data_IF_519464998958
#
_entry.id   IF_519464998958
#
_cell.length_a   1.000
_cell.length_b   1.000
_cell.length_c   1.000
_cell.angle_alpha   90.00
_cell.angle_beta   90.00
_cell.angle_gamma   90.00
#
_symmetry.space_group_name_H-M   'P 1'
#
loop_
_entity.id
_entity.type
_entity.pdbx_description
1 polymer ?
#
# COMPACT_ATOMS: atom_id res chain seq x y z
N UNK A 1 -7.54 -20.83 -5.55
CA UNK A 1 -7.37 -19.59 -5.41
C UNK A 1 -6.88 -18.54 -6.80
N UNK A 2 -7.94 -17.50 -6.90
CA UNK A 2 -8.40 -17.00 -8.42
C UNK A 2 -7.15 -16.50 -8.29
N UNK A 3 -6.53 -16.18 -9.57
CA UNK A 3 -5.54 -15.66 -10.15
C UNK A 3 -5.58 -14.39 -10.01
N UNK A 4 -4.86 -13.73 -9.02
CA UNK A 4 -4.92 -11.97 -8.32
C UNK A 4 -4.41 -11.39 -9.81
N UNK A 5 -3.07 -11.94 -10.23
CA UNK A 5 -2.43 -11.24 -11.44
C UNK A 5 -3.47 -11.49 -12.06
N UNK A 6 -4.29 -11.77 -12.71
CA UNK A 6 -5.25 -11.93 -13.99
C UNK A 6 -6.26 -11.38 -13.74
N UNK A 7 -6.91 -11.14 -12.55
CA UNK A 7 -8.16 -10.26 -12.26
C UNK A 7 -7.45 -8.98 -12.65
N UNK A 8 -6.44 -8.21 -11.91
CA UNK A 8 -5.96 -7.21 -11.88
C UNK A 8 -5.08 -6.40 -13.35
N UNK A 9 -4.73 -7.87 -14.43
CA UNK A 9 -4.61 -7.56 -15.64
C UNK A 9 -5.74 -7.36 -16.07
N UNK A 10 -7.01 -8.18 -16.25
CA UNK A 10 -8.38 -8.04 -16.29
C UNK A 10 -9.17 -6.35 -16.32
N UNK A 11 -9.14 -5.67 -14.46
CA UNK A 11 -9.25 -4.60 -14.55
C UNK A 11 -8.36 -3.66 -15.05
N UNK A 12 -7.29 -3.52 -15.69
CA UNK A 12 -6.25 -2.38 -16.31
C UNK A 12 -6.80 -2.49 -17.37
N UNK A 13 -6.87 -3.72 -18.16
CA UNK A 13 -7.46 -4.40 -19.84
C UNK A 13 -8.69 -3.86 -20.18
N UNK A 14 -9.55 -3.68 -19.16
CA UNK A 14 -11.06 -3.29 -19.32
C UNK A 14 -11.37 -1.54 -18.63
N UNK A 15 -10.48 -1.07 -17.81
CA UNK A 15 -10.84 0.31 -17.87
C UNK A 15 -9.56 1.32 -17.96
N UNK A 16 -8.33 0.76 -18.38
CA UNK A 16 -6.92 1.21 -18.30
C UNK A 16 -6.50 2.05 -17.58
N UNK A 17 -6.21 3.25 -17.68
CA UNK A 17 -5.32 4.14 -16.68
C UNK A 17 -6.25 4.41 -15.68
N UNK A 18 -7.58 4.57 -15.93
CA UNK A 18 -8.83 4.26 -14.46
C UNK A 18 -9.13 3.52 -13.74
N UNK A 19 -8.45 1.88 -14.42
CA UNK A 19 -8.72 0.72 -13.67
C UNK A 19 -7.29 0.99 -12.52
N UNK A 20 -5.80 1.17 -12.90
CA UNK A 20 -5.01 1.57 -12.40
C UNK A 20 -5.00 1.88 -11.40
N UNK A 21 -5.76 3.40 -11.41
CA UNK A 21 -5.66 4.41 -10.44
C UNK A 21 -7.10 3.76 -9.16
N UNK A 22 -8.17 3.36 -9.51
CA UNK A 22 -8.97 2.56 -8.67
C UNK A 22 -8.25 1.29 -7.55
N UNK A 23 -7.51 0.96 -8.68
CA UNK A 23 -6.91 -0.81 -8.00
C UNK A 23 -5.73 0.21 -7.02
N UNK A 24 -5.12 0.67 -7.30
CA UNK A 24 -4.36 1.66 -6.22
C UNK A 24 -5.20 2.48 -5.18
N UNK A 25 -6.11 3.05 -5.63
CA UNK A 25 -7.34 3.12 -4.10
C UNK A 25 -7.57 2.23 -3.75
N UNK A 26 -8.12 1.01 -4.03
CA UNK A 26 -8.64 -0.21 -3.12
C UNK A 26 -7.22 -0.40 -2.47
N UNK A 27 -6.02 -0.78 -2.96
CA UNK A 27 -4.90 -1.27 -2.49
C UNK A 27 -4.87 0.00 -1.08
N UNK A 28 -4.94 1.00 -1.34
CA UNK A 28 -4.67 1.37 0.41
C UNK A 28 -5.89 1.86 1.17
N UNK A 29 -6.83 1.26 1.01
CA UNK A 29 -8.22 0.99 1.72
C UNK A 29 -8.08 -0.25 1.76
N UNK A 30 -7.59 -1.15 1.57
CA UNK A 30 -8.16 -2.70 1.84
C UNK A 30 -6.38 -3.19 1.38
N UNK A 31 -5.48 -3.67 2.20
CA UNK A 31 -4.32 -3.88 2.50
C UNK A 31 -4.20 -5.40 2.07
N UNK A 32 -5.42 -6.15 1.43
CA UNK A 32 -4.96 -7.61 0.78
C UNK A 32 -4.66 -7.59 -0.46
N UNK A 33 -4.65 -6.08 -1.57
CA UNK A 33 -4.70 -6.00 -2.30
C UNK A 33 -2.88 -5.75 -2.63
N UNK A 34 -1.83 -6.66 -2.59
CA UNK A 34 -0.81 -5.76 -2.64
C UNK A 34 0.16 -5.07 -3.80
N UNK A 35 0.41 -3.57 -3.58
CA UNK A 35 0.94 -3.14 -4.86
C UNK A 35 2.44 -3.55 -5.61
N UNK A 36 2.62 -4.03 -4.97
CA UNK A 36 3.42 -5.01 -5.27
C UNK A 36 3.73 -5.84 -6.80
N UNK A 37 2.09 -6.31 -6.73
CA UNK A 37 1.43 -6.54 -7.96
C UNK A 37 1.06 -6.52 -8.79
N UNK A 38 0.35 -5.20 -8.47
CA UNK A 38 -0.43 -4.54 -9.08
C UNK A 38 0.38 -3.29 -10.25
N UNK A 39 1.58 -2.85 -9.71
CA UNK A 39 2.59 -1.91 -10.30
C UNK A 39 3.60 -2.48 -11.17
N UNK A 40 4.17 -4.05 -10.72
CA UNK A 40 4.84 -4.43 -12.08
C UNK A 40 3.98 -5.20 -12.99
N UNK A 41 2.82 -5.48 -12.86
CA UNK A 41 2.17 -5.69 -13.69
C UNK A 41 1.23 -4.77 -14.81
N UNK A 42 1.20 -3.10 -14.37
CA UNK A 42 1.15 -2.11 -14.71
C UNK A 42 2.12 -2.37 -15.98
N UNK A 43 3.66 -2.24 -15.17
CA UNK A 43 4.88 -1.67 -16.12
C UNK A 43 5.19 -2.82 -16.75
N UNK A 44 4.48 -4.57 -16.78
CA UNK A 44 4.78 -5.07 -17.65
C UNK A 44 3.75 -4.65 -19.07
N UNK A 45 2.78 -4.49 -18.43
CA UNK A 45 1.58 -3.77 -19.93
C UNK A 45 2.44 -2.80 -20.88
N UNK A 46 3.25 -1.82 -19.95
CA UNK A 46 4.17 -0.63 -20.84
C UNK A 46 5.14 -0.84 -21.05
N UNK A 47 5.74 -2.29 -21.06
CA UNK A 47 6.77 -3.33 -21.68
C UNK A 47 6.22 -4.06 -23.20
N UNK A 48 4.89 -4.28 -23.35
CA UNK A 48 3.75 -4.26 -24.36
C UNK A 48 3.52 -3.60 -25.33
N UNK A 49 3.71 -1.97 -24.99
CA UNK A 49 2.87 -1.17 -25.45
C UNK A 49 1.63 -0.48 -25.12
N UNK A 50 1.06 -1.66 -24.58
CA UNK A 50 -0.36 -1.24 -24.13
C UNK A 50 -0.95 -0.07 -23.18
N UNK A 51 0.22 0.07 -22.53
CA UNK A 51 0.05 1.50 -21.33
C UNK A 51 1.36 2.16 -21.97
N UNK A 52 1.25 3.77 -21.89
CA UNK A 52 2.31 4.14 -21.28
C UNK A 52 2.94 4.61 -20.26
N UNK A 53 4.35 4.89 -20.08
CA UNK A 53 5.16 4.81 -18.88
C UNK A 53 4.46 5.93 -17.33
N UNK A 54 4.50 7.15 -18.74
CA UNK A 54 4.43 8.56 -17.63
C UNK A 54 2.91 7.97 -17.44
N UNK A 55 1.87 8.12 -18.15
CA UNK A 55 0.63 7.87 -18.13
C UNK A 55 0.42 7.19 -16.72
N UNK A 56 0.59 5.49 -16.49
CA UNK A 56 0.33 4.69 -15.76
C UNK A 56 1.11 5.24 -15.21
N UNK A 57 2.67 5.94 -14.54
CA UNK A 57 3.01 6.29 -13.64
C UNK A 57 2.03 7.23 -13.04
N UNK A 58 1.36 8.23 -13.78
CA UNK A 58 0.75 9.59 -13.45
C UNK A 58 -0.88 8.51 -12.30
N UNK A 59 -1.49 8.03 -13.10
CA UNK A 59 -2.45 7.13 -12.79
C UNK A 59 -2.49 6.51 -11.60
N UNK A 60 -1.60 5.41 -11.08
CA UNK A 60 -0.88 4.95 -10.35
C UNK A 60 -0.39 6.00 -9.35
N UNK A 61 0.06 6.87 -9.12
CA UNK A 61 0.61 8.05 -8.39
C UNK A 61 -0.42 8.82 -7.73
N UNK A 62 -1.45 9.11 -8.44
CA UNK A 62 -2.98 9.89 -8.23
C UNK A 62 -3.75 8.79 -7.52
N UNK A 63 -4.11 7.61 -7.74
CA UNK A 63 -4.82 6.87 -6.94
C UNK A 63 -3.84 6.48 -5.65
N UNK A 64 -2.79 6.54 -5.44
CA UNK A 64 -1.89 6.14 -4.40
C UNK A 64 -2.30 7.17 -3.43
N UNK A 65 -2.28 8.47 -4.16
CA UNK A 65 -2.48 9.99 -2.98
C UNK A 65 -3.81 10.29 -3.00
N UNK A 66 -5.18 9.76 -3.76
CA UNK A 66 -6.65 9.62 -3.39
C UNK A 66 -6.65 8.52 -2.48
N UNK A 67 -6.50 7.45 -2.48
CA UNK A 67 -6.51 6.60 -1.37
C UNK A 67 -5.67 6.84 -0.08
N UNK A 68 -4.74 7.56 0.19
CA UNK A 68 -3.82 8.09 1.54
C UNK A 68 -4.96 9.08 1.65
N UNK A 69 -5.63 9.99 0.73
CA UNK A 69 -6.38 11.12 1.34
C UNK A 69 -7.33 10.65 1.98
N UNK A 70 -8.35 10.11 1.49
CA UNK A 70 -9.17 9.45 2.28
C UNK A 70 -9.18 8.72 3.51
N UNK A 71 -8.07 7.84 3.84
CA UNK A 71 -7.61 7.42 5.41
C UNK A 71 -6.72 8.25 6.02
N UNK A 72 -6.53 9.59 5.44
CA UNK A 72 -6.12 10.77 5.81
C UNK A 72 -7.55 11.27 6.65
N UNK A 73 -8.30 11.88 5.88
CA UNK A 73 -9.64 12.37 6.12
C UNK A 73 -10.76 11.29 7.26
N UNK A 74 -10.63 10.42 7.14
CA UNK A 74 -10.59 9.22 7.76
C UNK A 74 -10.06 9.77 9.72
N UNK A 75 -8.96 9.40 9.82
CA UNK A 75 -8.48 10.19 10.31
C UNK A 75 -8.34 11.71 11.15
N UNK A 76 -8.38 12.41 10.14
CA UNK A 76 -8.54 13.70 10.53
C UNK A 76 -10.32 13.97 10.69
N UNK A 77 -11.17 13.69 10.72
CA UNK A 77 -12.71 13.84 10.93
C UNK A 77 -13.13 13.32 11.71
N UNK A 78 -12.73 11.81 11.91
CA UNK A 78 -13.26 10.53 12.89
C UNK A 78 -12.92 10.46 13.51
N UNK A 79 -11.51 11.32 14.11
CA UNK A 79 -10.68 11.41 15.38
C UNK A 79 -10.54 9.68 15.94
N UNK A 80 -9.98 9.49 16.97
CA UNK A 80 -9.62 8.33 17.51
C UNK A 80 -10.43 7.47 17.77
N UNK A 81 -11.61 7.91 18.28
CA UNK A 81 -12.98 6.66 18.62
C UNK A 81 -13.29 5.72 16.89
N UNK A 82 -13.50 6.50 16.12
CA UNK A 82 -13.39 6.02 14.54
C UNK A 82 -12.39 5.62 14.15
N UNK A 83 -11.50 5.74 14.27
CA UNK A 83 -10.52 5.15 13.97
C UNK A 83 -9.94 3.20 15.05
N UNK A 84 -10.57 3.96 16.15
CA UNK A 84 -10.37 2.35 16.61
C UNK A 84 -11.24 1.59 16.46
N UNK A 85 -12.78 2.13 16.17
CA UNK A 85 -13.93 1.44 15.72
C UNK A 85 -14.17 0.75 14.23
N UNK A 86 -13.35 1.24 13.15
CA UNK A 86 -13.22 0.81 12.17
C UNK A 86 -11.57 0.18 12.17
N UNK A 87 -10.39 0.43 12.98
CA UNK A 87 -9.35 -0.05 13.05
C UNK A 87 -9.17 -1.36 13.28
N UNK A 88 -10.22 -1.91 13.59
CA UNK A 88 -10.14 -3.89 14.00
C UNK A 88 -10.24 -4.72 12.12
N UNK A 89 -10.95 -3.95 11.47
CA UNK A 89 -10.31 -4.46 9.64
C UNK A 89 -9.14 -3.98 8.95
N UNK A 90 -8.51 -3.14 9.92
CA UNK A 90 -6.96 -2.82 9.69
C UNK A 90 -5.72 -2.94 9.99
N UNK A 91 -6.55 -3.82 11.52
CA UNK A 91 -5.76 -4.41 12.55
C UNK A 91 -4.77 -3.27 13.22
N UNK A 92 -5.56 -1.88 13.19
CA UNK A 92 -4.91 -0.65 14.03
C UNK A 92 -5.55 -0.88 15.66
N UNK A 93 -5.20 -1.73 16.50
CA UNK A 93 -5.21 -0.99 17.60
C UNK A 93 -4.69 0.02 18.55
N UNK A 94 -5.30 0.16 19.89
CA UNK A 94 -4.60 1.73 20.43
C UNK A 94 -3.22 1.62 20.30
N UNK A 95 -2.30 0.29 20.91
CA UNK A 95 -0.87 0.75 21.22
C UNK A 95 0.19 0.90 19.69
N UNK A 96 -0.94 0.44 18.42
CA UNK A 96 -0.43 0.47 17.29
C UNK A 96 -0.52 2.36 17.04
N UNK A 97 -1.60 2.85 17.27
CA UNK A 97 -1.60 4.29 17.05
C UNK A 97 -1.21 5.25 17.95
N UNK A 98 -0.41 4.47 19.45
CA UNK A 98 0.55 5.06 20.10
C UNK A 98 1.78 5.77 19.74
N UNK A 99 2.35 4.21 19.06
CA UNK A 99 3.38 4.17 18.43
C UNK A 99 3.40 4.86 17.68
N UNK A 100 2.67 4.97 16.82
CA UNK A 100 2.52 5.88 15.65
C UNK A 100 2.51 7.31 15.53
N UNK A 101 2.11 7.87 16.77
CA UNK A 101 1.60 9.04 17.44
C UNK A 101 3.13 9.58 18.22
N UNK A 102 4.18 8.74 18.77
CA UNK A 102 5.27 8.76 18.89
C UNK A 102 6.62 8.72 17.83
N UNK A 103 5.77 8.05 17.11
CA UNK A 103 7.01 7.79 15.77
C UNK A 103 6.79 9.88 15.35
N UNK A 104 6.00 9.87 14.99
CA UNK A 104 5.13 11.31 14.78
C UNK A 104 5.98 12.82 15.44
N UNK A 105 5.79 12.31 16.73
CA UNK A 105 6.44 13.51 17.59
C UNK A 105 8.03 13.02 17.46
N UNK A 106 8.84 12.59 17.38
CA UNK A 106 9.71 12.24 17.40
C UNK A 106 10.41 12.65 15.80
N UNK A 107 9.87 12.13 14.65
CA UNK A 107 10.04 12.20 12.76
C UNK A 107 9.50 13.04 12.56
N UNK A 108 8.50 13.88 12.98
CA UNK A 108 7.94 14.54 12.34
C UNK A 108 7.53 14.35 10.95
N UNK A 109 7.71 14.87 10.16
CA UNK A 109 6.62 14.86 7.93
C UNK A 109 7.88 13.75 7.76
N UNK A 110 9.25 13.38 8.03
CA UNK A 110 9.55 12.32 7.58
C UNK A 110 9.03 10.83 7.69
N UNK A 111 8.01 10.84 8.56
CA UNK A 111 7.68 9.39 8.63
C UNK A 111 6.80 8.62 7.34
N UNK A 112 5.82 10.19 7.25
CA UNK A 112 4.99 10.21 6.49
C UNK A 112 5.61 9.99 4.60
N UNK A 113 6.89 10.38 4.14
CA UNK A 113 7.67 9.71 3.10
C UNK A 113 7.96 8.69 2.89
N UNK A 114 8.88 8.25 4.03
CA UNK A 114 9.64 7.16 4.66
C UNK A 114 8.92 5.94 5.13
N UNK A 115 7.43 5.71 5.42
CA UNK A 115 6.10 5.15 5.79
C UNK A 115 5.78 4.48 4.13
N UNK A 116 5.79 5.53 2.78
CA UNK A 116 5.59 5.39 1.73
C UNK A 116 6.01 4.04 1.08
N UNK A 117 6.66 4.06 1.47
CA UNK A 117 8.26 2.58 0.33
C UNK A 117 7.89 1.38 1.51
N UNK A 118 7.80 1.83 2.77
CA UNK A 118 7.33 0.76 3.18
C UNK A 118 6.19 -0.09 3.40
N UNK A 119 5.72 -1.60 2.89
CA UNK A 119 4.57 -2.19 2.84
C UNK A 119 3.62 -2.20 4.10
N UNK A 120 2.60 -2.16 3.93
CA UNK A 120 1.48 -2.34 5.10
C UNK A 120 1.40 -0.73 5.50
N UNK A 121 2.81 -0.26 6.03
CA UNK A 121 3.29 1.29 6.43
C UNK A 121 2.58 2.46 6.06
N UNK A 122 2.74 2.28 4.64
CA UNK A 122 2.62 3.46 4.18
C UNK A 122 0.53 3.94 3.82
N UNK A 123 -0.52 2.75 4.16
CA UNK A 123 -1.57 2.84 4.65
C UNK A 123 -2.10 3.60 5.91
N UNK A 124 -1.49 2.59 6.60
CA UNK A 124 -1.41 3.08 8.16
C UNK A 124 -1.56 4.55 8.34
N UNK A 125 -0.17 4.78 7.89
CA UNK A 125 0.63 6.16 8.34
C UNK A 125 -0.47 7.50 8.09
N UNK A 126 -1.09 7.33 7.29
CA UNK A 126 -2.18 8.17 6.72
C UNK A 126 -3.41 8.08 7.98
N UNK A 127 -3.70 7.44 8.57
CA UNK A 127 -4.94 7.64 9.69
C UNK A 127 -3.88 8.71 10.84
N UNK A 128 -2.73 8.15 11.35
CA UNK A 128 -2.29 9.20 12.66
C UNK A 128 -1.55 10.86 11.78
N UNK A 129 -1.20 10.37 10.92
CA UNK A 129 -1.32 11.75 10.13
C UNK A 129 -2.33 12.87 10.16
N UNK A 130 -3.84 12.26 10.06
CA UNK A 130 -5.10 13.26 10.00
C UNK A 130 -5.69 12.83 11.47
N UNK A 131 -5.38 12.01 12.47
CA UNK A 131 -5.66 12.18 13.63
C UNK A 131 -4.72 13.20 14.56
N UNK A 132 -3.67 13.71 14.43
CA UNK A 132 -2.77 14.38 14.85
C UNK A 132 -2.64 15.64 13.83
N UNK A 133 -3.47 16.27 12.88
CA UNK A 133 -3.85 17.21 12.15
C UNK A 133 -2.56 17.78 11.49
N UNK A 134 -2.20 17.09 10.66
CA UNK A 134 -0.89 17.12 9.49
C UNK A 134 -1.75 18.65 8.56
N UNK A 135 -0.87 19.72 8.43
CA UNK A 135 -1.75 20.31 7.15
C UNK A 135 -1.51 19.31 6.23
N UNK A 136 -3.11 19.03 5.08
CA UNK A 136 -3.44 18.78 4.58
C UNK A 136 -2.51 18.36 3.04
N UNK A 137 -1.90 19.70 2.50
CA UNK A 137 -0.91 20.16 1.50
C UNK A 137 0.14 19.68 1.79
N UNK A 138 0.74 19.60 3.32
CA UNK A 138 2.00 19.07 3.22
C UNK A 138 1.76 17.69 3.88
N UNK A 139 0.81 16.82 3.66
CA UNK A 139 0.45 15.63 4.05
C UNK A 139 0.74 14.94 2.37
N UNK A 140 -0.21 15.80 1.50
CA UNK A 140 -0.39 15.85 -0.27
C UNK A 140 1.33 15.33 -0.66
N UNK A 141 1.55 16.46 -0.63
CA UNK A 141 3.17 16.71 -1.28
C UNK A 141 4.03 15.22 -0.88
N UNK A 142 4.30 15.18 0.26
CA UNK A 142 4.65 14.12 1.00
C UNK A 142 4.39 12.78 0.49
N UNK A 143 3.32 12.26 0.83
CA UNK A 143 2.47 11.44 -0.05
C UNK A 143 2.92 11.44 -1.47
N UNK A 144 2.32 12.52 -2.29
CA UNK A 144 2.71 12.33 -3.40
C UNK A 144 4.46 11.95 -4.16
N UNK A 145 4.88 12.62 -3.34
CA UNK A 145 6.92 12.85 -3.50
C UNK A 145 7.31 11.08 -3.33
N UNK A 146 6.72 10.53 -2.23
CA UNK A 146 6.98 9.15 -1.88
C UNK A 146 6.57 7.90 -2.78
N UNK A 147 5.19 7.88 -3.19
CA UNK A 147 4.21 7.39 -4.13
C UNK A 147 5.18 7.48 -5.27
N UNK A 148 5.24 8.21 -5.81
CA UNK A 148 5.78 8.66 -6.93
C UNK A 148 7.06 8.16 -7.07
N UNK A 149 8.12 7.88 -6.26
CA UNK A 149 9.15 7.16 -6.32
C UNK A 149 9.17 5.62 -5.93
N UNK A 150 7.88 5.49 -5.17
CA UNK A 150 8.09 3.48 -5.37
C UNK A 150 7.49 3.21 -6.34
N UNK A 151 6.11 4.11 -7.31
CA UNK A 151 5.62 4.01 -8.12
C UNK A 151 6.30 3.48 -9.42
N UNK A 152 7.37 4.62 -9.72
CA UNK A 152 8.56 4.67 -10.67
C UNK A 152 9.41 3.77 -10.22
N UNK A 153 9.71 2.67 -9.24
CA UNK A 153 10.60 1.80 -9.27
C UNK A 153 9.79 0.49 -9.78
N UNK A 154 8.74 0.43 -8.82
CA UNK A 154 8.02 -1.11 -9.43
C UNK A 154 7.51 -0.80 -10.41
N UNK A 155 6.66 0.53 -11.16
CA UNK A 155 6.49 0.00 -12.58
C UNK A 155 7.62 0.05 -13.14
N UNK A 156 8.62 0.50 -13.45
CA UNK A 156 10.19 0.54 -14.19
C UNK A 156 10.92 -0.87 -13.76
N UNK A 157 10.70 -1.65 -12.86
CA UNK A 157 10.86 -3.09 -12.33
C UNK A 157 10.28 -4.27 -12.91
N UNK A 158 8.91 -3.45 -13.31
CA UNK A 158 7.68 -4.18 -14.24
C UNK A 158 8.11 -4.52 -15.41
N UNK A 159 8.89 -3.04 -16.15
CA UNK A 159 8.85 -2.97 -17.88
C UNK A 159 10.40 -3.57 -17.67
N UNK A 160 11.21 -3.68 -16.98
CA UNK A 160 12.63 -4.40 -17.31
C UNK A 160 12.31 -5.90 -17.12
N UNK A 161 11.41 -6.47 -16.20
CA UNK A 161 11.17 -7.65 -15.95
C UNK A 161 10.16 -8.10 -16.99
N UNK A 162 9.21 -7.49 -18.11
CA UNK A 162 7.76 -7.94 -18.70
C UNK A 162 8.95 -8.21 -19.96
N UNK A 163 10.13 -8.50 -20.39
CA UNK A 163 10.60 -9.36 -21.37
C UNK A 163 10.88 -10.61 -20.92
N UNK A 164 11.15 -10.92 -19.41
CA UNK A 164 11.33 -12.28 -19.08
C UNK A 164 9.49 -12.36 -17.97
N UNK A 165 8.65 -12.70 -18.48
CA UNK A 165 7.55 -12.76 -17.91
C UNK A 165 7.20 -14.29 -16.79
N UNK A 166 8.06 -15.44 -17.21
CA UNK A 166 8.25 -15.92 -16.96
C UNK A 166 8.68 -16.37 -15.86
N UNK A 167 9.68 -15.38 -15.93
CA UNK A 167 10.90 -15.48 -13.78
C UNK A 167 9.47 -14.67 -13.36
N UNK A 168 9.27 -13.89 -13.80
CA UNK A 168 8.19 -12.95 -13.18
C UNK A 168 6.73 -13.67 -12.36
N UNK A 169 6.19 -14.56 -13.09
CA UNK A 169 5.45 -15.36 -12.68
C UNK A 169 5.91 -16.51 -11.56
N UNK A 170 7.37 -17.29 -11.67
CA UNK A 170 7.58 -17.90 -11.21
C UNK A 170 8.45 -17.11 -9.47
N UNK A 171 8.66 -15.59 -9.09
CA UNK A 171 8.44 -15.11 -8.58
C UNK A 171 7.50 -14.53 -7.99
N UNK A 172 6.34 -14.11 -8.21
CA UNK A 172 5.15 -14.30 -8.14
C UNK A 172 4.21 -15.18 -6.96
N UNK A 173 4.57 -15.99 -7.43
CA UNK A 173 4.46 -17.74 -7.17
C UNK A 173 5.26 -17.78 -5.78
N UNK A 174 6.49 -17.54 -5.92
CA UNK A 174 7.35 -17.83 -4.53
C UNK A 174 7.05 -16.44 -3.64
N UNK A 175 6.61 -15.15 -4.05
CA UNK A 175 5.90 -14.10 -3.40
C UNK A 175 4.72 -14.50 -2.27
N UNK A 176 3.71 -14.86 -3.22
CA UNK A 176 2.77 -15.24 -2.36
C UNK A 176 3.00 -16.64 -1.09
N UNK A 177 3.46 -17.26 -1.87
CA UNK A 177 4.42 -18.06 -0.42
C UNK A 177 5.25 -17.83 0.77
N UNK A 178 5.70 -16.59 0.19
CA UNK A 178 6.61 -15.85 0.91
C UNK A 178 5.74 -15.09 2.41
N UNK A 179 5.43 -14.39 1.51
CA UNK A 179 4.37 -13.47 2.57
C UNK A 179 3.23 -14.20 3.56
N UNK A 180 2.61 -15.78 2.85
CA UNK A 180 2.00 -16.34 3.72
C UNK A 180 2.93 -16.71 5.04
N UNK A 181 3.99 -17.50 4.77
CA UNK A 181 5.14 -18.13 5.36
C UNK A 181 5.47 -16.91 7.09
N UNK A 182 5.39 -16.07 6.08
CA UNK A 182 5.93 -14.44 7.06
C UNK A 182 4.34 -14.21 7.80
N UNK A 183 3.14 -14.37 7.36
CA UNK A 183 2.21 -13.44 8.16
C UNK A 183 1.87 -15.17 8.84
N UNK A 184 2.14 -16.37 8.62
CA UNK A 184 2.21 -17.56 9.46
C UNK A 184 3.17 -17.47 11.06
N UNK A 185 4.27 -17.19 10.26
CA UNK A 185 5.08 -16.62 11.60
C UNK A 185 4.85 -15.56 12.63
N UNK A 186 4.56 -14.82 12.07
CA UNK A 186 3.98 -13.29 12.61
C UNK A 186 2.88 -14.18 13.26
N UNK A 187 1.76 -14.51 12.62
CA UNK A 187 0.29 -15.01 14.05
C UNK A 187 1.27 -16.28 14.82
N UNK A 188 1.70 -17.51 14.67
CA UNK A 188 2.61 -18.07 15.85
C UNK A 188 3.45 -17.19 16.47
N UNK A 189 4.38 -16.12 16.09
CA UNK A 189 4.76 -15.71 17.07
C UNK A 189 4.35 -14.51 18.50
N UNK A 190 3.32 -14.05 17.53
CA UNK A 190 1.58 -13.35 18.07
C UNK A 190 0.90 -14.33 19.56
N UNK A 191 0.56 -15.54 18.61
CA UNK A 191 0.17 -16.74 19.54
C UNK A 191 0.90 -17.14 20.76
N UNK A 192 2.29 -17.51 20.37
CA UNK A 192 3.27 -18.04 21.46
C UNK A 192 3.42 -16.63 22.27
N UNK A 193 3.52 -15.23 22.26
CA UNK A 193 4.09 -14.35 23.48
C UNK A 193 2.54 -13.82 24.04
N UNK A 194 1.39 -14.31 23.10
CA UNK A 194 0.22 -14.07 23.77
C UNK A 194 -0.11 -15.04 25.05
N UNK A 195 0.14 -16.53 24.61
CA UNK A 195 0.22 -17.80 25.42
C UNK A 195 1.24 -17.58 26.67
N UNK A 196 2.56 -16.98 26.41
CA UNK A 196 3.29 -16.75 27.56
C UNK A 196 2.77 -15.73 28.22
N UNK A 197 2.31 -14.66 28.23
CA UNK A 197 1.73 -13.36 28.87
C UNK A 197 0.54 -13.93 29.82
N UNK A 198 -0.23 -15.06 29.79
CA UNK A 198 -1.42 -15.36 29.93
C UNK A 198 -1.18 -16.97 31.33
N UNK A 199 -0.02 -16.97 31.40
CA UNK A 199 0.92 -18.32 32.55
C UNK A 199 1.82 -17.57 33.25
#
# INVERSE_FOLDING_TARGET
>A
MGDIGGWVLDVIAALGYVGLALLLIAENLFPPIPSEVVLPLAGFLVGRGDLVFWQALLAATFGSVAGALILYALGRYGGRKLVLRYGKFLHVDEDRLDQADGWFRRYGDWVVLFARVVPLARSVVSIPAGTMKMPAIRFTVLTAIGSLAWNTLLIGAGVILGANWQVVETWVGSYSNVVLVVAALVVATLLVVHGLRKG
#
